data_IF_509303283187
#
_entry.id   IF_509303283187
#
_cell.length_a   1.000
_cell.length_b   1.000
_cell.length_c   1.000
_cell.angle_alpha   90.00
_cell.angle_beta   90.00
_cell.angle_gamma   90.00
#
_symmetry.space_group_name_H-M   'P 1'
#
loop_
_entity.id
_entity.type
_entity.pdbx_description
1 polymer ?
#
# COMPACT_ATOMS: atom_id res chain seq x y z
N UNK A 1 -6.05 -11.50 0.85
CA UNK A 1 -6.79 -10.85 -0.39
C UNK A 1 -7.00 -11.90 -1.13
N UNK A 2 -6.12 -12.57 -2.38
CA UNK A 2 -6.79 -13.38 -3.20
C UNK A 2 -7.61 -14.72 -2.55
N UNK A 3 -7.48 -15.57 -1.28
CA UNK A 3 -7.96 -15.74 -1.32
C UNK A 3 -9.50 -15.96 -0.51
N UNK A 4 -9.53 -14.48 -0.01
CA UNK A 4 -10.68 -13.96 0.47
C UNK A 4 -11.81 -14.23 -1.11
N UNK A 5 -11.51 -13.43 -1.76
CA UNK A 5 -12.05 -13.38 -2.56
C UNK A 5 -12.47 -14.65 -3.86
N UNK A 6 -11.68 -15.56 -3.56
CA UNK A 6 -11.71 -17.22 -4.18
C UNK A 6 -12.26 -17.78 -3.05
N UNK A 7 -13.06 -17.70 -2.23
CA UNK A 7 -13.41 -18.28 -1.06
C UNK A 7 -15.13 -17.52 -1.18
N UNK A 8 -15.01 -16.57 -1.57
CA UNK A 8 -16.55 -16.19 -1.56
C UNK A 8 -17.53 -17.09 -2.72
N UNK A 9 -18.89 -18.23 -2.51
CA UNK A 9 -19.30 -18.79 -3.27
C UNK A 9 -19.74 -18.14 -4.99
N UNK A 10 -19.76 -16.84 -4.91
CA UNK A 10 -20.23 -16.31 -5.80
C UNK A 10 -18.89 -15.95 -6.88
N UNK A 11 -17.82 -16.73 -6.72
CA UNK A 11 -16.35 -16.49 -7.37
C UNK A 11 -15.95 -17.56 -8.44
N UNK A 12 -17.21 -18.90 -8.21
CA UNK A 12 -17.17 -19.76 -9.08
C UNK A 12 -16.09 -19.81 -10.49
N UNK A 13 -14.75 -19.78 -9.52
CA UNK A 13 -13.53 -19.77 -10.57
C UNK A 13 -13.25 -18.82 -11.29
N UNK A 14 -13.86 -18.14 -10.98
CA UNK A 14 -13.43 -16.45 -12.02
C UNK A 14 -14.73 -16.43 -12.93
N UNK A 15 -15.80 -16.97 -13.19
CA UNK A 15 -16.88 -17.37 -13.53
C UNK A 15 -18.04 -16.58 -13.69
N UNK A 16 -18.26 -15.65 -13.41
CA UNK A 16 -18.86 -14.91 -12.29
C UNK A 16 -19.99 -13.61 -13.02
N UNK A 17 -19.53 -13.12 -14.34
CA UNK A 17 -20.10 -12.21 -14.39
C UNK A 17 -21.66 -11.87 -15.23
N UNK A 18 -22.01 -13.12 -14.94
CA UNK A 18 -23.82 -14.04 -15.65
C UNK A 18 -24.17 -13.04 -14.02
N UNK A 19 -23.85 -12.50 -12.77
CA UNK A 19 -24.43 -12.37 -11.61
C UNK A 19 -23.84 -11.07 -11.04
N UNK A 20 -24.16 -11.16 -9.58
CA UNK A 20 -23.48 -9.80 -8.46
C UNK A 20 -21.90 -10.14 -8.12
N UNK A 21 -21.33 -11.26 -8.92
CA UNK A 21 -20.06 -11.72 -8.45
C UNK A 21 -19.63 -11.21 -6.93
N UNK A 22 -18.68 -11.76 -6.68
CA UNK A 22 -17.96 -12.13 -5.52
C UNK A 22 -17.42 -10.69 -4.51
N UNK A 23 -18.65 -10.29 -4.21
CA UNK A 23 -18.55 -8.90 -3.56
C UNK A 23 -18.27 -8.88 -2.08
N UNK A 24 -18.84 -9.78 -1.45
CA UNK A 24 -18.37 -9.81 -0.18
C UNK A 24 -16.92 -10.22 0.21
N UNK A 25 -16.20 -11.22 -0.91
CA UNK A 25 -14.86 -11.62 -0.94
C UNK A 25 -14.05 -9.97 -1.32
N UNK A 26 -14.65 -9.99 -2.13
CA UNK A 26 -13.97 -7.97 -2.56
C UNK A 26 -14.01 -7.44 -1.47
N UNK A 27 -15.39 -7.22 -0.92
CA UNK A 27 -14.88 -6.29 -0.02
C UNK A 27 -14.22 -6.54 1.42
N UNK A 28 -14.19 -8.05 2.24
CA UNK A 28 -13.32 -8.45 3.28
C UNK A 28 -11.72 -8.75 2.33
N UNK A 29 -11.61 -8.68 1.05
CA UNK A 29 -10.22 -8.14 0.69
C UNK A 29 -9.87 -7.08 1.08
N UNK A 30 -10.80 -5.87 0.67
CA UNK A 30 -10.17 -4.66 0.55
C UNK A 30 -10.16 -4.02 2.19
N UNK A 31 -10.55 -4.91 3.37
CA UNK A 31 -11.11 -3.98 4.76
C UNK A 31 -9.65 -5.21 4.86
N UNK A 32 -8.75 -6.24 4.69
CA UNK A 32 -7.32 -6.89 4.96
C UNK A 32 -6.41 -5.95 4.57
N UNK A 33 -6.78 -4.86 3.08
CA UNK A 33 -5.68 -4.17 2.36
C UNK A 33 -5.27 -2.79 3.90
N UNK A 34 -6.66 -2.19 4.15
CA UNK A 34 -6.52 -1.18 4.94
C UNK A 34 -6.10 -1.25 6.26
N UNK A 35 -5.98 -2.15 6.97
CA UNK A 35 -5.72 -2.58 8.05
C UNK A 35 -3.44 -2.53 7.97
N UNK A 36 -3.53 -2.40 6.53
CA UNK A 36 -2.02 -2.44 6.47
C UNK A 36 -1.63 -1.25 5.54
N UNK A 37 -2.50 -0.15 5.42
CA UNK A 37 -1.82 0.98 4.82
C UNK A 37 -2.14 2.17 5.68
N UNK A 38 -2.53 2.13 6.39
CA UNK A 38 -2.85 2.60 7.56
C UNK A 38 -1.40 2.65 8.62
N UNK A 39 -0.75 3.44 9.44
CA UNK A 39 0.57 3.01 10.71
C UNK A 39 -0.83 2.97 12.18
N UNK A 40 0.02 2.17 12.81
CA UNK A 40 -1.14 1.55 13.92
C UNK A 40 -1.23 2.94 14.68
N UNK A 41 -0.19 3.96 15.22
CA UNK A 41 -0.61 5.22 15.66
C UNK A 41 -1.51 5.59 15.45
N UNK A 42 -1.78 6.30 13.91
CA UNK A 42 -3.21 6.38 13.65
C UNK A 42 -4.44 5.76 13.53
N UNK A 43 -4.39 4.27 13.74
CA UNK A 43 -5.62 4.00 14.09
C UNK A 43 -5.71 3.94 15.36
N UNK A 44 -5.13 3.71 16.02
CA UNK A 44 -5.15 3.74 17.49
C UNK A 44 -5.61 5.02 18.32
N UNK A 45 -5.15 6.23 17.02
CA UNK A 45 -5.34 7.60 18.07
C UNK A 45 -6.82 8.07 17.39
N UNK A 46 -7.12 7.18 16.19
CA UNK A 46 -8.27 7.73 15.75
C UNK A 46 -9.36 7.16 15.73
N UNK A 47 -9.78 5.46 16.22
CA UNK A 47 -10.30 4.53 16.94
C UNK A 47 -10.33 3.73 18.04
N UNK A 48 -8.95 3.69 18.61
CA UNK A 48 -8.80 3.27 19.66
C UNK A 48 -9.90 1.94 19.86
N UNK A 49 -10.53 2.09 21.11
CA UNK A 49 -11.42 1.22 21.71
C UNK A 49 -12.90 1.49 21.52
N UNK A 50 -13.31 3.10 20.56
CA UNK A 50 -14.53 3.70 20.33
C UNK A 50 -15.53 2.93 19.96
N UNK A 51 -16.81 2.76 20.36
CA UNK A 51 -17.72 2.01 20.35
C UNK A 51 -18.30 2.42 19.28
N UNK A 52 -18.70 2.25 18.11
CA UNK A 52 -19.55 2.91 17.28
C UNK A 52 -21.05 3.32 17.49
N UNK A 53 -21.53 4.54 17.21
CA UNK A 53 -22.73 5.19 17.63
C UNK A 53 -23.21 4.91 18.96
N UNK A 54 -21.95 4.61 20.24
CA UNK A 54 -22.52 4.16 21.25
C UNK A 54 -22.93 2.60 21.15
N UNK A 55 -22.88 1.85 20.45
CA UNK A 55 -23.12 0.58 20.79
C UNK A 55 -22.39 -0.52 21.43
N UNK A 56 -23.15 -1.25 23.05
CA UNK A 56 -22.32 -1.91 23.80
C UNK A 56 -21.61 -3.28 23.28
N UNK A 57 -19.72 -3.03 22.94
CA UNK A 57 -19.42 -4.46 22.48
C UNK A 57 -19.61 -5.43 23.21
N UNK A 58 -19.97 -5.59 24.19
CA UNK A 58 -20.16 -6.34 25.52
C UNK A 58 -21.21 -7.42 24.99
N UNK A 59 -22.65 -6.56 24.15
CA UNK A 59 -23.74 -6.99 23.58
C UNK A 59 -23.88 -7.27 22.29
N UNK A 60 -22.56 -7.77 21.58
CA UNK A 60 -22.40 -7.03 20.03
C UNK A 60 -22.39 -6.38 19.71
N UNK A 61 -22.58 -5.13 19.74
CA UNK A 61 -22.27 -3.72 19.20
C UNK A 61 -21.12 -3.78 18.87
N UNK A 62 -20.62 -2.87 17.81
CA UNK A 62 -19.47 -2.71 17.12
C UNK A 62 -18.29 -1.76 17.35
N UNK A 63 -17.14 -2.05 17.15
CA UNK A 63 -16.17 -0.41 17.65
C UNK A 63 -16.12 0.37 15.67
N UNK A 64 -15.41 1.42 16.41
CA UNK A 64 -15.58 2.52 14.67
C UNK A 64 -14.65 2.12 13.74
N UNK A 65 -13.83 1.03 14.69
CA UNK A 65 -12.76 0.77 13.86
C UNK A 65 -13.35 -0.10 12.41
N UNK A 66 -14.10 -1.49 12.63
CA UNK A 66 -15.13 -1.99 11.81
C UNK A 66 -16.13 -1.30 10.39
N UNK A 67 -17.07 -0.24 11.30
CA UNK A 67 -17.23 0.34 10.14
C UNK A 67 -16.71 1.20 9.22
N UNK A 68 -15.57 1.87 9.74
CA UNK A 68 -14.32 2.50 8.82
C UNK A 68 -13.72 0.95 7.81
N UNK A 69 -13.53 0.16 8.34
CA UNK A 69 -13.30 -0.87 7.16
C UNK A 69 -14.32 -1.36 6.36
N UNK A 70 -15.81 -1.44 6.88
CA UNK A 70 -16.72 -1.89 6.29
C UNK A 70 -17.15 -1.01 5.52
N UNK A 71 -17.56 0.87 5.08
CA UNK A 71 -17.06 1.34 4.29
C UNK A 71 -16.01 1.10 3.45
N UNK A 72 -14.74 0.97 3.61
CA UNK A 72 -14.32 0.73 2.52
C UNK A 72 -13.97 -0.48 1.60
N UNK A 73 -14.75 -1.78 2.27
CA UNK A 73 -15.12 -2.68 1.62
C UNK A 73 -16.27 -2.50 0.89
N UNK A 74 -17.58 -1.82 1.46
CA UNK A 74 -17.91 -1.59 0.39
C UNK A 74 -18.03 -0.72 -0.66
N UNK A 75 -17.07 0.41 -0.67
CA UNK A 75 -16.66 1.44 -1.63
C UNK A 75 -16.06 0.68 -3.04
N UNK A 76 -15.53 -0.26 -2.89
CA UNK A 76 -13.92 -0.78 -3.18
C UNK A 76 -15.41 -2.13 -4.37
N UNK A 77 -16.43 -2.61 -3.69
CA UNK A 77 -17.20 -3.45 -4.78
C UNK A 77 -18.05 -2.69 -5.72
N UNK A 78 -18.48 -1.21 -5.31
CA UNK A 78 -19.16 -0.20 -6.07
C UNK A 78 -18.42 -0.09 -7.34
N UNK A 79 -16.47 -0.05 -7.24
CA UNK A 79 -15.82 0.44 -8.44
C UNK A 79 -14.73 -0.17 -8.98
N UNK A 80 -14.86 -1.47 -8.63
CA UNK A 80 -13.67 -2.13 -8.87
C UNK A 80 -14.07 -3.93 -9.19
N UNK A 81 -13.47 -4.61 -10.35
CA UNK A 81 -13.70 -5.60 -10.55
C UNK A 81 -13.25 -6.83 -9.99
N UNK A 82 -14.00 -7.82 -9.12
CA UNK A 82 -12.88 -9.21 -8.42
C UNK A 82 -11.86 -9.61 -8.97
N UNK A 83 -11.84 -10.14 -10.27
CA UNK A 83 -11.39 -10.82 -11.23
C UNK A 83 -10.10 -10.10 -11.38
N UNK A 84 -10.19 -8.72 -12.13
CA UNK A 84 -9.14 -7.53 -11.95
C UNK A 84 -8.35 -7.45 -10.86
N UNK A 85 -9.12 -7.46 -9.70
CA UNK A 85 -8.04 -7.82 -8.40
C UNK A 85 -7.17 -8.44 -7.86
N UNK A 86 -7.67 -9.58 -7.99
CA UNK A 86 -7.05 -10.87 -7.99
C UNK A 86 -5.67 -10.69 -9.07
N UNK A 87 -5.82 -10.26 -10.60
CA UNK A 87 -5.14 -10.32 -11.94
C UNK A 87 -3.88 -9.40 -11.18
N UNK A 88 -4.22 -8.48 -10.48
CA UNK A 88 -3.32 -7.33 -10.55
C UNK A 88 -2.47 -7.46 -8.80
N UNK A 89 -3.59 -8.27 -7.99
CA UNK A 89 -2.33 -8.94 -7.02
C UNK A 89 -1.57 -9.95 -7.64
N UNK A 90 -1.99 -11.03 -8.44
CA UNK A 90 -1.22 -11.62 -8.66
C UNK A 90 0.35 -11.81 -9.68
N UNK A 91 -0.08 -10.41 -10.46
CA UNK A 91 0.76 -9.61 -11.06
C UNK A 91 2.38 -8.92 -10.55
N UNK A 92 1.49 -8.59 -9.10
CA UNK A 92 2.57 -7.87 -7.72
C UNK A 92 3.43 -8.94 -6.83
N UNK A 93 2.50 -10.51 -6.71
CA UNK A 93 3.41 -11.40 -6.15
C UNK A 93 4.15 -12.08 -7.52
N UNK A 94 4.05 -11.86 -8.47
CA UNK A 94 4.50 -12.83 -9.44
C UNK A 94 6.18 -11.75 -9.89
N UNK A 95 5.81 -10.72 -9.67
CA UNK A 95 7.16 -9.08 -10.20
C UNK A 95 7.94 -9.85 -9.73
N UNK A 96 9.29 -9.79 -10.48
CA UNK A 96 10.38 -10.01 -10.30
C UNK A 96 11.26 -8.91 -11.26
N UNK A 97 12.18 -8.37 -11.12
CA UNK A 97 12.53 -7.10 -11.67
C UNK A 97 13.77 -7.77 -12.02
N UNK A 98 14.24 -8.95 -11.63
CA UNK A 98 15.90 -9.57 -11.88
C UNK A 98 15.65 -10.58 -12.61
N UNK A 99 14.23 -11.26 -12.90
CA UNK A 99 14.03 -12.41 -13.67
C UNK A 99 14.69 -11.73 -14.92
N UNK A 100 15.34 -13.18 -15.58
CA UNK A 100 16.34 -13.14 -16.64
C UNK A 100 17.49 -11.61 -17.00
N UNK A 101 17.67 -11.18 -16.04
CA UNK A 101 18.69 -10.05 -16.28
C UNK A 101 19.36 -10.02 -14.84
N UNK A 102 19.97 -11.82 -14.48
CA UNK A 102 20.83 -11.77 -13.68
C UNK A 102 20.59 -11.40 -11.97
N UNK A 103 19.32 -11.30 -11.81
CA UNK A 103 19.09 -11.37 -10.35
C UNK A 103 18.58 -9.40 -9.95
N UNK A 104 18.09 -9.19 -9.28
CA UNK A 104 17.66 -7.93 -8.70
C UNK A 104 19.09 -7.08 -8.36
N UNK A 105 19.89 -7.02 -7.90
CA UNK A 105 21.34 -6.59 -7.90
C UNK A 105 21.81 -5.76 -9.42
N UNK A 106 22.01 -6.79 -10.18
CA UNK A 106 22.25 -6.71 -11.30
C UNK A 106 20.96 -5.79 -12.29
N UNK A 107 19.94 -5.97 -12.24
CA UNK A 107 18.89 -5.17 -12.72
C UNK A 107 18.61 -3.73 -12.29
N UNK A 108 18.92 -3.43 -11.03
CA UNK A 108 18.98 -2.19 -10.56
C UNK A 108 20.19 -1.22 -10.77
N UNK A 109 21.43 -2.24 -11.30
CA UNK A 109 22.79 -1.77 -11.56
C UNK A 109 22.49 -0.90 -12.98
N UNK A 110 21.21 -1.46 -13.27
CA UNK A 110 21.04 -1.27 -15.40
C UNK A 110 20.49 0.30 -15.79
N UNK A 111 19.93 0.85 -14.15
CA UNK A 111 18.76 2.03 -14.21
C UNK A 111 19.97 2.95 -14.31
N UNK A 112 19.91 3.56 -15.33
CA UNK A 112 20.83 4.93 -15.71
C UNK A 112 19.76 6.09 -15.69
N UNK A 113 18.74 6.03 -15.62
CA UNK A 113 17.51 7.14 -15.40
C UNK A 113 18.03 7.96 -14.17
N UNK A 114 18.68 9.11 -14.06
CA UNK A 114 18.51 9.97 -13.09
C UNK A 114 16.90 9.38 -12.08
N UNK A 115 17.39 9.20 -10.59
CA UNK A 115 16.64 8.21 -9.85
C UNK A 115 15.80 9.25 -8.36
N UNK A 116 15.24 9.57 -8.18
CA UNK A 116 14.72 10.03 -6.72
C UNK A 116 13.75 8.61 -6.47
N UNK A 117 14.32 8.54 -5.19
CA UNK A 117 12.92 6.93 -4.02
C UNK A 117 13.02 7.60 -3.16
N UNK A 118 11.79 7.63 -2.48
CA UNK A 118 10.87 8.57 -1.49
C UNK A 118 10.29 7.09 -0.69
N UNK A 119 10.92 7.10 0.60
CA UNK A 119 10.02 6.40 1.65
C UNK A 119 9.37 7.27 2.48
N UNK A 120 8.13 6.65 3.07
CA UNK A 120 7.22 6.81 4.01
C UNK A 120 7.77 6.28 5.72
N UNK A 121 8.09 7.10 6.39
CA UNK A 121 8.87 6.67 7.47
C UNK A 121 8.03 5.70 8.51
N UNK A 122 6.38 5.75 8.39
CA UNK A 122 6.07 4.96 9.17
C UNK A 122 5.31 3.96 8.47
N UNK A 123 5.76 3.67 7.29
CA UNK A 123 5.06 2.74 6.31
C UNK A 123 5.45 1.26 6.65
N UNK A 124 3.88 0.24 6.79
CA UNK A 124 4.29 -1.05 7.30
C UNK A 124 4.62 -1.96 5.91
N UNK A 125 3.94 -1.62 5.10
CA UNK A 125 3.76 -2.08 3.70
C UNK A 125 5.27 -2.00 2.63
N UNK A 126 5.73 -0.87 3.09
CA UNK A 126 7.22 -1.13 2.02
C UNK A 126 7.74 -0.46 2.89
N UNK A 127 8.40 -1.18 4.03
CA UNK A 127 9.36 -0.60 4.81
C UNK A 127 10.15 0.22 4.61
N UNK A 128 10.59 1.64 5.03
CA UNK A 128 12.17 2.67 4.64
C UNK A 128 13.26 1.52 4.25
N UNK A 129 13.33 0.42 5.22
CA UNK A 129 14.82 -0.08 4.88
C UNK A 129 14.75 -0.90 3.47
N UNK A 130 13.47 -1.47 3.11
CA UNK A 130 13.62 -2.24 1.69
C UNK A 130 13.80 -0.96 0.33
N UNK A 131 12.89 -0.28 0.85
CA UNK A 131 13.29 1.37 -0.06
C UNK A 131 14.22 1.64 -0.07
N UNK A 132 15.03 1.60 1.03
CA UNK A 132 16.51 2.48 1.07
C UNK A 132 17.52 1.22 -0.03
N UNK A 133 17.36 -0.13 0.66
CA UNK A 133 18.24 -1.21 -0.08
C UNK A 133 18.02 -1.36 -1.63
N UNK A 134 16.54 -0.90 -2.04
CA UNK A 134 16.42 -0.81 -3.65
C UNK A 134 17.16 0.76 -4.25
N UNK A 135 17.10 1.52 -3.47
CA UNK A 135 17.59 3.04 -3.88
C UNK A 135 19.55 2.82 -3.98
N UNK A 136 20.11 1.84 -2.83
CA UNK A 136 21.43 1.60 -2.55
C UNK A 136 21.89 0.66 -3.88
N UNK A 137 20.80 0.11 -4.40
CA UNK A 137 20.96 -0.78 -5.63
C UNK A 137 21.45 -0.27 -7.15
N UNK A 138 20.56 1.43 -7.08
CA UNK A 138 20.25 1.96 -8.27
C UNK A 138 21.99 3.12 -8.47
N UNK A 139 22.81 3.13 -9.41
CA UNK A 139 23.54 4.06 -9.81
C UNK A 139 23.16 5.35 -9.61
N UNK A 140 23.83 6.37 -8.36
CA UNK A 140 23.43 7.26 -8.31
C UNK A 140 21.60 7.98 -8.15
N UNK A 141 21.47 6.94 -7.39
CA UNK A 141 19.96 7.48 -6.96
C UNK A 141 20.07 8.41 -5.80
N UNK A 142 18.81 9.18 -5.65
CA UNK A 142 18.53 10.10 -4.13
C UNK A 142 17.26 9.25 -3.75
N UNK A 143 18.46 9.18 -2.34
CA UNK A 143 16.84 8.27 -1.29
C UNK A 143 16.50 9.47 -0.39
N UNK A 144 14.94 9.28 0.18
CA UNK A 144 14.31 10.73 0.71
C UNK A 144 13.71 9.73 1.80
N UNK A 145 13.19 10.67 2.86
CA UNK A 145 12.30 10.06 3.88
C UNK A 145 11.53 11.86 3.67
N UNK A 146 9.80 11.19 3.60
CA UNK A 146 9.18 12.05 3.92
C UNK A 146 8.41 11.44 5.59
N UNK A 147 8.05 12.56 6.32
CA UNK A 147 7.38 12.18 7.85
C UNK A 147 5.99 12.14 7.43
N UNK A 148 5.20 10.78 8.30
CA UNK A 148 3.75 10.90 7.92
C UNK A 148 3.42 9.94 8.95
N UNK A 149 2.28 10.35 9.56
CA UNK A 149 1.46 9.17 10.88
C UNK A 149 0.68 8.39 10.03
N UNK A 150 0.36 8.32 8.74
CA UNK A 150 -0.28 7.64 7.50
C UNK A 150 -0.31 6.34 7.01
N UNK A 151 0.95 5.80 7.58
CA UNK A 151 1.55 4.87 6.70
C UNK A 151 1.72 4.65 5.91
N UNK A 152 1.13 3.99 4.55
CA UNK A 152 1.41 3.78 3.41
C UNK A 152 0.93 5.09 2.57
N UNK A 153 -0.38 5.25 3.04
CA UNK A 153 -1.18 6.79 2.50
C UNK A 153 -0.77 7.73 2.71
N UNK A 154 0.45 7.72 3.28
CA UNK A 154 1.36 8.95 3.38
C UNK A 154 1.90 9.57 2.23
N UNK A 155 2.10 8.94 1.08
CA UNK A 155 2.56 9.41 -0.23
C UNK A 155 1.52 10.41 -0.80
N UNK A 156 0.52 10.22 -0.12
CA UNK A 156 -1.05 11.00 -0.74
C UNK A 156 -1.62 11.81 -0.41
N UNK A 157 -1.14 12.40 1.11
CA UNK A 157 -1.55 13.32 1.82
C UNK A 157 -0.62 14.06 2.23
N UNK A 158 0.85 13.51 1.97
CA UNK A 158 2.25 15.07 2.40
C UNK A 158 2.23 15.16 0.97
N UNK A 159 1.67 16.12 0.68
CA UNK A 159 1.90 16.83 -0.33
C UNK A 159 2.90 18.04 -0.57
N UNK A 160 2.71 18.78 0.70
CA UNK A 160 4.03 19.74 0.80
C UNK A 160 5.42 19.11 0.74
N UNK A 161 5.86 18.05 1.54
CA UNK A 161 6.56 17.27 1.14
C UNK A 161 7.27 16.97 0.49
N UNK A 162 6.44 16.00 -0.73
CA UNK A 162 6.63 15.41 -1.39
C UNK A 162 6.54 16.85 -2.70
N UNK A 163 6.24 17.60 -3.10
CA UNK A 163 6.45 18.81 -4.02
C UNK A 163 7.75 19.18 -3.88
N UNK A 164 8.44 19.60 -2.22
CA UNK A 164 9.37 20.36 -2.34
C UNK A 164 10.64 19.06 -2.97
N UNK A 165 10.78 18.16 -2.35
CA UNK A 165 11.47 16.94 -3.08
C UNK A 165 11.50 16.74 -4.19
N UNK A 166 10.52 16.72 -5.02
CA UNK A 166 10.25 16.77 -6.33
C UNK A 166 10.89 18.46 -7.25
N UNK A 167 10.79 19.57 -6.56
CA UNK A 167 10.90 20.56 -7.18
C UNK A 167 12.47 20.54 -7.14
N UNK A 168 13.04 20.08 -5.53
CA UNK A 168 14.51 19.99 -5.10
C UNK A 168 15.42 18.80 -6.32
N UNK A 169 15.39 17.69 -6.83
CA UNK A 169 14.64 16.77 -7.52
C UNK A 169 15.06 17.48 -9.44
N UNK A 170 14.06 17.73 -9.64
CA UNK A 170 13.94 18.25 -10.88
C UNK A 170 14.58 19.49 -11.24
N UNK A 171 14.99 20.58 -10.01
CA UNK A 171 15.52 21.57 -10.31
C UNK A 171 17.28 21.34 -9.90
N UNK A 172 17.80 19.82 -9.68
CA UNK A 172 19.17 19.54 -10.03
C UNK A 172 19.83 20.24 -8.51
N UNK A 173 19.27 20.82 -7.80
CA UNK A 173 19.49 20.98 -6.54
C UNK A 173 20.07 19.53 -5.00
N UNK A 174 19.63 18.86 -5.47
CA UNK A 174 19.92 17.57 -4.63
C UNK A 174 21.20 17.00 -5.29
N UNK A 175 22.04 17.02 -3.77
CA UNK A 175 23.62 16.22 -4.30
C UNK A 175 23.69 15.20 -4.34
N UNK A 176 24.30 14.44 -5.12
CA UNK A 176 24.30 12.94 -5.31
C UNK A 176 24.74 12.08 -3.97
N UNK A 177 24.21 11.77 -3.15
CA UNK A 177 24.96 11.16 -2.28
C UNK A 177 23.52 10.46 -1.30
N UNK A 178 23.65 9.31 -1.34
CA UNK A 178 22.77 8.69 -0.22
C UNK A 178 23.30 8.80 0.90
N UNK A 179 22.74 9.93 2.30
CA UNK A 179 23.41 9.96 3.49
C UNK A 179 23.47 8.38 4.30
N UNK A 180 24.34 7.96 4.70
CA UNK A 180 23.90 6.76 5.72
C UNK A 180 22.83 6.97 6.83
N UNK A 181 22.22 6.02 6.99
CA UNK A 181 21.45 5.63 8.17
C UNK A 181 22.86 5.62 9.32
N UNK A 182 22.58 6.82 10.33
CA UNK A 182 23.55 7.12 12.03
C UNK A 182 22.34 6.18 12.51
#
# INVERSE_FOLDING_TARGET
QIRAIQLDPAWRGGDYYAGPGPTAGLALARQIAHTTYRSPSELDERFGRIPQNDEDPLHGGRLAVESYLDYHGEKIVRRFDAGSYVTLCRTMLSHDVGRDRGGVAQALKAVTARTLVVAVDSDRLFFPEQVWQMASGIPGAFYREIHSDHGHDGFLIEHDQLTSLLNEFLNERIPSRASSFA
#
